data_IF_373242430941
#
_entry.id   IF_373242430941
#
_cell.length_a   1.000
_cell.length_b   1.000
_cell.length_c   1.000
_cell.angle_alpha   90.00
_cell.angle_beta   90.00
_cell.angle_gamma   90.00
#
_symmetry.space_group_name_H-M   'P 1'
#
loop_
_entity.id
_entity.type
_entity.pdbx_description
1 polymer ?
#
# COMPACT_ATOMS: atom_id res chain seq x y z
N UNK A 1 13.89 -0.73 -1.23
CA UNK A 1 14.24 -2.03 -0.86
C UNK A 1 15.03 -0.97 0.14
N UNK A 2 16.29 -1.30 -0.36
CA UNK A 2 17.77 -0.67 0.26
C UNK A 2 17.51 0.05 1.61
N UNK A 3 16.81 1.19 1.35
CA UNK A 3 16.41 1.92 2.96
C UNK A 3 15.82 1.33 4.14
N UNK A 4 15.04 0.47 3.93
CA UNK A 4 14.50 -0.50 4.55
C UNK A 4 15.39 -1.35 5.29
N UNK A 5 15.89 -2.09 4.25
CA UNK A 5 17.03 -2.91 4.73
C UNK A 5 18.18 -2.70 5.81
N UNK A 6 18.60 -1.12 5.16
CA UNK A 6 19.83 -0.25 6.52
C UNK A 6 18.76 0.08 7.38
N UNK A 7 17.42 0.35 7.53
CA UNK A 7 16.82 1.04 8.21
C UNK A 7 16.72 -0.08 10.15
N UNK A 8 16.23 -1.74 9.04
CA UNK A 8 16.89 -3.13 10.43
C UNK A 8 17.73 -3.18 11.02
N UNK A 9 19.10 -2.72 10.27
CA UNK A 9 20.56 -3.02 10.62
C UNK A 9 20.57 -1.83 11.92
N UNK A 10 20.38 -0.59 11.24
CA UNK A 10 20.46 0.70 12.29
C UNK A 10 19.28 0.08 13.38
N UNK A 11 18.40 -0.06 13.27
CA UNK A 11 17.92 -0.16 14.95
C UNK A 11 18.21 -1.53 15.71
N UNK A 12 19.27 -2.56 15.12
CA UNK A 12 19.90 -3.30 15.80
C UNK A 12 19.02 -4.54 15.75
N UNK A 13 18.67 -4.60 14.89
CA UNK A 13 17.93 -6.04 14.65
C UNK A 13 18.47 -6.90 13.70
N UNK A 14 18.30 -8.27 13.73
CA UNK A 14 18.81 -8.85 13.10
C UNK A 14 18.13 -9.56 11.65
N UNK A 15 16.95 -9.55 12.06
CA UNK A 15 15.56 -9.83 11.24
C UNK A 15 14.19 -9.43 11.92
N UNK A 16 13.55 -8.84 10.38
CA UNK A 16 11.55 -7.94 10.84
C UNK A 16 11.16 -8.98 10.34
N UNK A 17 9.76 -8.55 10.67
CA UNK A 17 8.94 -9.11 9.90
C UNK A 17 8.16 -7.45 9.18
N UNK A 18 7.90 -7.68 8.13
CA UNK A 18 7.84 -6.44 7.13
C UNK A 18 5.80 -6.82 7.08
N UNK A 19 5.28 -5.52 7.12
CA UNK A 19 3.68 -5.54 6.68
C UNK A 19 4.28 -3.97 6.15
N UNK A 20 3.22 -4.50 5.06
CA UNK A 20 3.08 -3.45 3.77
C UNK A 20 1.77 -2.92 3.83
N UNK A 21 1.35 -1.72 3.38
CA UNK A 21 0.48 -1.24 2.93
C UNK A 21 0.02 -0.73 1.75
N UNK A 22 -0.16 -1.22 0.59
CA UNK A 22 -1.06 -0.38 -0.86
C UNK A 22 0.37 -0.14 -1.32
N UNK A 23 0.93 1.22 -1.73
CA UNK A 23 2.78 1.12 -2.23
C UNK A 23 3.60 0.78 -1.16
N UNK A 24 3.35 0.45 -0.21
CA UNK A 24 4.17 -0.46 0.70
C UNK A 24 4.47 -1.78 0.64
N UNK A 25 3.64 -2.54 -0.28
CA UNK A 25 3.65 -3.72 -0.38
C UNK A 25 4.73 -3.94 -1.66
N UNK A 26 4.78 -3.20 -2.77
CA UNK A 26 6.19 -3.06 -3.46
C UNK A 26 7.44 -2.80 -2.91
N UNK A 27 7.51 -1.56 -1.83
CA UNK A 27 8.38 -1.74 -1.43
C UNK A 27 9.14 -2.84 -0.23
N UNK A 28 7.98 -2.96 0.10
CA UNK A 28 8.24 -4.47 0.83
C UNK A 28 8.65 -5.94 0.43
N UNK A 29 8.34 -5.97 -0.73
CA UNK A 29 8.75 -7.21 -1.67
C UNK A 29 10.19 -6.72 -2.42
N UNK A 30 10.38 -5.68 -2.21
CA UNK A 30 11.49 -4.99 -3.27
C UNK A 30 12.55 -5.33 -1.86
N UNK A 31 12.53 -5.06 -0.62
CA UNK A 31 13.30 -5.24 0.37
C UNK A 31 13.80 -6.67 0.59
N UNK A 32 12.73 -7.48 0.79
CA UNK A 32 12.61 -9.03 1.18
C UNK A 32 13.44 -9.18 -0.34
N UNK A 33 13.21 -8.58 -1.43
CA UNK A 33 14.18 -9.69 -3.18
C UNK A 33 15.73 -8.74 -3.01
N UNK A 34 15.87 -7.99 -2.14
CA UNK A 34 17.68 -7.60 -1.92
C UNK A 34 18.38 -8.01 -0.65
N UNK A 35 17.17 -8.40 0.68
CA UNK A 35 17.52 -8.62 1.87
C UNK A 35 16.87 -9.54 2.83
N UNK A 36 16.75 -10.62 2.03
CA UNK A 36 16.09 -12.06 2.26
C UNK A 36 16.32 -12.39 3.53
N UNK A 37 17.90 -12.11 3.85
CA UNK A 37 18.51 -12.65 5.10
C UNK A 37 17.63 -12.03 6.68
N UNK A 38 17.32 -10.80 6.24
CA UNK A 38 17.02 -9.65 6.90
C UNK A 38 15.67 -9.59 7.60
N UNK A 39 14.61 -10.65 6.56
CA UNK A 39 12.95 -10.86 6.53
C UNK A 39 12.72 -12.16 7.36
N UNK A 40 12.23 -11.97 8.49
CA UNK A 40 11.28 -13.30 8.65
C UNK A 40 10.13 -14.00 8.10
N UNK A 41 9.45 -12.76 7.77
CA UNK A 41 7.97 -12.75 7.19
C UNK A 41 7.23 -11.76 6.73
N UNK A 42 6.61 -12.12 5.60
CA UNK A 42 6.06 -11.01 4.75
C UNK A 42 4.21 -10.91 4.65
N UNK A 43 3.92 -9.39 5.17
CA UNK A 43 2.55 -9.69 5.14
C UNK A 43 2.10 -8.40 4.23
N UNK A 44 0.85 -8.26 2.99
CA UNK A 44 0.73 -7.66 2.30
C UNK A 44 -0.33 -7.06 2.43
N UNK A 45 -0.84 -5.85 2.50
CA UNK A 45 -2.21 -5.73 2.85
C UNK A 45 -2.73 -4.63 1.79
N UNK A 46 -3.94 -4.61 1.17
CA UNK A 46 -4.04 -4.33 0.10
C UNK A 46 -3.46 -3.69 -1.23
N UNK A 47 -2.45 -4.87 -1.39
CA UNK A 47 -1.27 -4.83 -2.12
C UNK A 47 -1.81 -5.02 -3.84
N UNK A 48 -1.07 -4.94 -4.71
CA UNK A 48 -1.04 -5.84 -6.42
C UNK A 48 0.72 -5.57 -6.43
N UNK A 49 0.86 -7.09 -7.75
CA UNK A 49 2.23 -6.70 -8.13
C UNK A 49 2.23 -5.31 -9.45
N UNK A 50 1.49 -4.80 -9.37
CA UNK A 50 1.57 -3.26 -10.00
C UNK A 50 0.50 -2.41 -9.83
N UNK A 51 0.52 -1.27 -9.48
CA UNK A 51 -0.31 -0.29 -9.39
C UNK A 51 -0.39 1.33 -10.19
N UNK A 52 -0.87 0.69 -11.01
CA UNK A 52 -1.33 1.78 -12.16
C UNK A 52 -1.84 3.13 -11.91
N UNK A 53 -1.47 4.00 -12.23
CA UNK A 53 -2.28 5.39 -11.42
C UNK A 53 -3.75 5.88 -12.70
N UNK A 54 -4.47 6.16 -12.10
CA UNK A 54 -5.13 7.16 -12.69
C UNK A 54 -4.57 8.15 -13.20
N UNK A 55 -4.93 8.40 -14.62
CA UNK A 55 -3.89 9.97 -15.31
C UNK A 55 -4.29 11.49 -14.82
N UNK A 56 -5.86 11.45 -14.37
CA UNK A 56 -6.39 12.46 -13.44
C UNK A 56 -5.71 12.79 -12.34
N UNK A 57 -5.83 11.76 -11.45
CA UNK A 57 -5.20 11.41 -10.07
C UNK A 57 -3.99 11.49 -10.06
N UNK A 58 -3.06 11.12 -10.67
CA UNK A 58 -1.73 11.76 -10.94
C UNK A 58 -1.40 12.77 -11.52
N UNK A 59 -2.32 13.52 -12.36
CA UNK A 59 -1.76 15.44 -12.89
C UNK A 59 -1.92 15.80 -11.76
N UNK A 60 -3.20 15.88 -11.00
CA UNK A 60 -3.52 16.09 -9.75
C UNK A 60 -2.40 16.07 -8.54
N UNK A 61 -1.56 15.41 -8.50
CA UNK A 61 -0.92 14.50 -7.68
C UNK A 61 0.53 15.75 -7.89
N UNK A 62 0.54 15.68 -9.15
CA UNK A 62 1.94 15.69 -9.66
C UNK A 62 2.04 17.47 -9.32
N UNK A 63 0.80 18.30 -10.08
CA UNK A 63 0.59 19.73 -9.59
C UNK A 63 0.57 20.02 -7.99
N UNK A 64 0.40 19.32 -7.22
CA UNK A 64 0.12 19.84 -5.74
C UNK A 64 -1.06 20.14 -5.35
N UNK A 65 -2.17 19.68 -6.19
CA UNK A 65 -3.42 20.17 -6.12
C UNK A 65 -4.55 19.76 -4.98
N UNK A 66 -4.57 20.58 -4.26
CA UNK A 66 -5.38 19.32 -2.54
C UNK A 66 -6.68 18.13 -3.34
N UNK A 67 -7.12 18.33 -4.48
CA UNK A 67 -8.12 17.62 -5.47
C UNK A 67 -7.40 16.08 -5.29
N UNK A 68 -6.41 16.01 -5.40
CA UNK A 68 -5.74 14.97 -5.84
C UNK A 68 -6.29 14.09 -4.29
N UNK A 69 -5.80 14.35 -3.22
CA UNK A 69 -6.13 13.43 -1.80
C UNK A 69 -7.27 13.36 -1.79
N UNK A 70 -8.50 14.25 -2.01
CA UNK A 70 -10.26 14.46 -2.10
C UNK A 70 -10.10 12.81 -2.79
N UNK A 71 -9.72 12.89 -4.00
CA UNK A 71 -9.95 11.82 -5.36
C UNK A 71 -9.40 10.37 -5.21
N UNK A 72 -8.43 10.72 -4.28
CA UNK A 72 -7.55 9.57 -3.41
C UNK A 72 -8.25 8.91 -1.88
N UNK A 73 -8.95 9.38 -1.34
CA UNK A 73 -9.60 8.97 -0.72
C UNK A 73 -11.17 8.58 -0.53
N UNK A 74 -11.97 9.17 -1.92
CA UNK A 74 -13.29 8.52 -2.23
C UNK A 74 -12.50 7.21 -2.90
N UNK A 75 -12.02 6.70 -3.83
CA UNK A 75 -11.32 5.42 -3.74
C UNK A 75 -10.58 4.66 -2.78
N UNK A 76 -10.19 5.03 -1.74
CA UNK A 76 -9.51 4.54 -0.16
C UNK A 76 -10.65 3.96 0.70
N UNK A 77 -11.81 4.40 0.79
CA UNK A 77 -12.67 4.10 1.81
C UNK A 77 -13.51 3.15 1.33
N UNK A 78 -13.91 1.93 1.63
CA UNK A 78 -15.24 0.83 1.19
C UNK A 78 -16.32 2.10 1.82
N UNK A 79 -17.71 1.63 1.53
CA UNK A 79 -18.99 2.20 1.50
C UNK A 79 -18.97 2.93 3.03
N UNK A 80 -19.37 1.87 4.18
CA UNK A 80 -19.31 2.46 5.24
C UNK A 80 -18.46 3.46 5.76
N UNK A 81 -17.10 3.66 5.18
CA UNK A 81 -15.91 4.65 5.29
C UNK A 81 -16.69 6.23 4.87
N UNK A 82 -17.55 5.93 3.80
CA UNK A 82 -18.40 7.37 3.29
C UNK A 82 -19.49 7.69 4.31
N UNK A 83 -19.92 7.13 5.00
CA UNK A 83 -20.94 7.21 5.71
C UNK A 83 -20.68 7.08 7.20
N UNK A 84 -19.61 8.00 7.62
CA UNK A 84 -18.82 8.40 8.95
C UNK A 84 -19.34 6.83 9.58
N UNK A 85 -19.32 5.57 9.27
CA UNK A 85 -19.34 4.35 9.77
C UNK A 85 -17.69 4.15 11.07
N UNK A 86 -17.12 4.86 10.95
CA UNK A 86 -15.92 4.67 11.64
C UNK A 86 -16.21 4.18 13.08
N UNK A 87 -15.61 2.69 13.67
CA UNK A 87 -15.83 2.68 14.79
C UNK A 87 -15.24 3.41 16.58
N UNK A 88 -14.40 4.37 15.89
CA UNK A 88 -14.11 5.74 16.62
C UNK A 88 -14.69 6.59 16.77
N UNK A 89 -15.68 7.38 17.77
CA UNK A 89 -16.32 8.53 16.97
C UNK A 89 -15.42 9.45 17.11
N UNK A 90 -15.92 10.03 16.20
CA UNK A 90 -15.43 11.78 16.37
C UNK A 90 -13.99 11.97 14.82
N UNK A 91 -13.72 10.27 14.45
CA UNK A 91 -12.56 10.03 13.73
C UNK A 91 -13.00 10.53 12.09
N UNK A 92 -12.68 11.41 11.39
CA UNK A 92 -13.06 11.45 9.97
C UNK A 92 -11.81 11.59 9.27
N UNK A 93 -11.40 10.25 8.92
CA UNK A 93 -10.49 9.79 7.92
C UNK A 93 -9.93 10.80 6.78
N UNK A 94 -10.66 11.41 6.26
CA UNK A 94 -10.69 12.52 4.99
C UNK A 94 -9.72 13.83 5.31
N UNK A 95 -9.73 14.53 6.49
CA UNK A 95 -9.14 14.93 6.94
C UNK A 95 -7.94 14.80 7.75
N UNK A 96 -7.81 13.68 7.53
CA UNK A 96 -5.95 13.47 7.93
C UNK A 96 -5.44 13.51 6.42
N UNK A 97 -5.47 12.81 5.34
CA UNK A 97 -5.11 12.79 3.78
C UNK A 97 -5.19 14.11 3.61
N UNK A 98 -5.72 15.12 3.65
CA UNK A 98 -5.77 16.64 3.33
C UNK A 98 -5.00 16.90 4.27
N UNK A 99 -4.72 17.45 5.77
CA UNK A 99 -3.59 18.15 6.40
C UNK A 99 -2.35 17.22 6.05
N UNK A 100 -1.67 16.44 5.55
CA UNK A 100 -0.23 15.59 4.90
C UNK A 100 -0.09 16.39 4.43
N UNK A 101 -1.43 16.25 3.12
CA UNK A 101 -0.93 17.23 1.57
C UNK A 101 -1.01 18.97 2.04
N UNK A 102 -1.79 19.24 2.48
CA UNK A 102 -1.60 20.86 3.01
C UNK A 102 -0.32 21.34 3.13
N UNK A 103 0.78 20.42 3.77
CA UNK A 103 1.71 20.37 4.21
C UNK A 103 2.95 21.26 3.69
N UNK A 104 2.99 22.41 3.37
CA UNK A 104 3.53 23.02 2.82
C UNK A 104 5.01 22.70 2.18
N UNK A 105 5.76 22.22 3.48
CA UNK A 105 7.07 21.52 3.40
C UNK A 105 7.25 20.09 2.55
N UNK A 106 6.19 19.68 2.15
CA UNK A 106 6.44 18.17 1.95
C UNK A 106 5.77 18.40 0.07
N UNK A 107 6.29 19.77 -0.17
CA UNK A 107 5.81 19.65 -1.84
C UNK A 107 6.24 18.59 -2.44
N UNK A 108 5.08 17.98 -3.17
CA UNK A 108 5.07 17.29 -4.71
C UNK A 108 5.38 15.96 -4.35
N UNK A 109 5.22 15.04 -3.04
CA UNK A 109 5.55 13.87 -2.34
C UNK A 109 4.49 13.07 -3.00
N UNK A 110 3.46 13.32 -3.25
CA UNK A 110 2.18 12.79 -3.15
C UNK A 110 2.22 12.43 -4.82
N UNK A 111 3.01 13.32 -5.97
CA UNK A 111 3.11 13.21 -6.97
C UNK A 111 4.40 12.55 -7.67
N UNK A 112 5.40 12.33 -6.81
CA UNK A 112 6.52 11.73 -6.90
C UNK A 112 6.43 10.15 -6.28
N UNK A 113 5.01 9.94 -5.50
CA UNK A 113 4.79 8.48 -5.09
C UNK A 113 3.96 7.85 -6.07
N UNK A 114 3.08 8.72 -6.40
CA UNK A 114 2.46 8.05 -7.66
C UNK A 114 2.64 7.88 -8.70
N UNK A 115 3.98 8.81 -9.17
CA UNK A 115 5.01 8.24 -10.46
C UNK A 115 5.71 6.78 -10.58
N UNK A 116 6.27 6.82 -9.15
CA UNK A 116 7.02 5.61 -8.82
C UNK A 116 6.04 4.51 -8.77
N UNK A 117 4.68 4.50 -8.22
CA UNK A 117 3.98 3.12 -7.92
C UNK A 117 3.56 2.86 -9.96
N UNK A 118 2.96 4.19 -10.94
CA UNK A 118 3.07 3.92 -11.96
C UNK A 118 4.17 3.65 -13.10
N UNK A 119 5.40 3.85 -12.82
CA UNK A 119 6.31 3.27 -13.27
C UNK A 119 6.92 1.68 -13.06
N UNK A 120 6.45 1.64 -11.86
CA UNK A 120 6.97 -0.18 -10.94
C UNK A 120 6.20 -0.74 -12.10
N UNK A 121 7.21 -2.25 -12.82
CA UNK A 121 6.99 -2.87 -13.65
C UNK A 121 7.32 -4.10 -13.10
N UNK A 122 8.33 -4.41 -12.28
CA UNK A 122 8.92 -5.31 -11.85
C UNK A 122 8.23 -6.52 -10.45
N UNK A 123 7.00 -5.80 -10.05
CA UNK A 123 6.18 -6.82 -9.31
C UNK A 123 6.03 -8.33 -9.38
N UNK A 124 5.32 -8.44 -10.77
CA UNK A 124 5.39 -10.02 -10.84
C UNK A 124 6.40 -10.29 -10.72
N UNK A 125 7.53 -10.20 -11.32
CA UNK A 125 8.67 -11.02 -11.62
C UNK A 125 9.86 -11.01 -9.93
N UNK A 126 9.14 -9.94 -8.89
CA UNK A 126 9.99 -10.24 -7.35
C UNK A 126 8.97 -10.83 -7.19
N UNK A 127 7.71 -10.58 -6.67
CA UNK A 127 6.43 -11.81 -6.10
C UNK A 127 7.00 -13.55 -6.44
N UNK A 128 7.33 -13.52 -7.46
CA UNK A 128 7.74 -15.23 -8.22
C UNK A 128 9.04 -16.17 -7.16
N UNK A 129 9.74 -14.82 -6.93
CA UNK A 129 11.20 -15.00 -6.32
C UNK A 129 11.29 -14.65 -4.85
N UNK A 130 9.73 -14.38 -4.34
CA UNK A 130 9.86 -14.67 -3.02
C UNK A 130 9.50 -15.96 -1.80
N UNK A 131 10.64 -16.42 -1.23
CA UNK A 131 10.52 -17.82 -0.70
C UNK A 131 11.03 -17.44 0.95
N UNK A 132 8.94 -16.74 1.75
CA UNK A 132 9.25 -16.62 2.50
C UNK A 132 8.04 -16.68 3.29
N UNK A 133 7.27 -17.04 4.63
CA UNK A 133 6.02 -16.96 5.02
C UNK A 133 5.52 -15.71 4.56
N UNK A 134 4.64 -15.67 3.66
CA UNK A 134 3.63 -14.38 3.43
C UNK A 134 2.28 -14.27 3.62
N UNK A 135 1.69 -13.29 3.96
CA UNK A 135 0.09 -13.64 4.14
C UNK A 135 -0.20 -12.19 3.20
N UNK A 136 -1.14 -12.29 2.15
CA UNK A 136 -2.22 -11.66 1.40
C UNK A 136 -3.34 -10.87 2.39
N UNK A 137 -3.41 -9.34 2.89
CA UNK A 137 -4.78 -9.19 3.24
C UNK A 137 -5.22 -8.42 2.68
N UNK A 138 -6.56 -8.37 2.22
CA UNK A 138 -7.11 -8.54 0.82
C UNK A 138 -8.83 -7.71 1.60
N UNK A 139 -9.01 -6.74 0.98
CA UNK A 139 -10.51 -5.88 1.45
C UNK A 139 -11.48 -6.08 0.05
N UNK A 140 -12.22 -6.82 0.69
CA UNK A 140 -13.28 -7.65 -0.40
C UNK A 140 -14.39 -5.67 -1.13
N UNK A 141 -13.91 -4.99 -1.00
CA UNK A 141 -14.20 -3.58 -1.05
C UNK A 141 -13.62 -2.42 -1.92
N UNK A 142 -12.52 -3.37 -1.87
CA UNK A 142 -11.06 -2.70 -2.13
C UNK A 142 -10.98 -1.97 -3.89
N UNK A 143 -11.20 -0.68 -4.06
CA UNK A 143 -11.36 -0.17 -5.01
C UNK A 143 -10.21 0.52 -5.40
N UNK A 144 -8.56 0.98 -4.80
CA UNK A 144 -7.52 0.91 -5.41
C UNK A 144 -6.72 -0.43 -5.48
N UNK A 145 -6.68 -1.34 -4.84
CA UNK A 145 -6.06 -2.56 -5.46
C UNK A 145 -7.68 -3.73 -5.59
N UNK A 146 -7.43 -3.62 -6.32
CA UNK A 146 -8.81 -4.54 -6.23
C UNK A 146 -8.87 -6.21 -5.79
N UNK A 147 -9.50 -6.56 -5.32
CA UNK A 147 -9.55 -8.05 -4.67
C UNK A 147 -8.67 -9.08 -5.55
N UNK A 148 -9.45 -8.32 -7.01
CA UNK A 148 -8.56 -9.88 -8.29
C UNK A 148 -6.89 -9.31 -8.37
N UNK A 149 -6.49 -8.16 -8.55
CA UNK A 149 -5.06 -8.11 -8.37
C UNK A 149 -4.31 -8.35 -7.21
N UNK A 150 -4.99 -8.36 -5.86
CA UNK A 150 -4.18 -8.72 -4.84
C UNK A 150 -4.34 -10.58 -4.86
N UNK A 151 -5.17 -11.10 -5.33
CA UNK A 151 -5.33 -12.48 -5.71
C UNK A 151 -4.20 -13.24 -6.52
N UNK A 152 -4.25 -11.85 -7.61
CA UNK A 152 -2.98 -12.34 -8.85
C UNK A 152 -1.63 -12.55 -7.93
N UNK A 153 -1.15 -11.12 -7.32
CA UNK A 153 -0.07 -10.90 -6.33
C UNK A 153 0.26 -12.03 -5.33
N UNK A 154 -0.94 -12.82 -4.52
CA UNK A 154 -0.64 -13.97 -3.79
C UNK A 154 -0.23 -15.27 -5.19
N UNK A 155 -1.03 -15.35 -6.02
CA UNK A 155 -0.75 -16.60 -6.80
C UNK A 155 0.97 -16.80 -7.27
N UNK A 156 1.45 -15.27 -7.51
CA UNK A 156 2.47 -15.59 -7.45
C UNK A 156 4.23 -15.54 -6.94
N UNK A 157 3.16 -15.38 -5.48
CA UNK A 157 3.77 -16.01 -3.76
C UNK A 157 3.93 -17.05 -3.71
N UNK A 158 4.97 -18.24 -3.86
CA UNK A 158 4.67 -19.36 -3.24
C UNK A 158 4.30 -19.95 -2.28
N UNK A 159 3.12 -20.10 -1.73
CA UNK A 159 2.85 -20.33 -0.40
C UNK A 159 2.19 -19.09 -0.10
N UNK A 160 1.96 -18.31 -0.24
CA UNK A 160 1.03 -17.12 0.45
C UNK A 160 -0.29 -17.88 0.43
N UNK A 161 -0.59 -17.09 1.96
CA UNK A 161 -1.79 -16.91 2.81
C UNK A 161 -2.58 -16.14 2.30
N UNK A 162 -4.20 -15.86 1.84
CA UNK A 162 -5.02 -14.82 1.81
C UNK A 162 -5.89 -14.55 2.45
N UNK A 163 -6.21 -13.80 3.11
CA UNK A 163 -7.40 -13.22 4.38
C UNK A 163 -7.78 -12.17 3.74
N UNK A 164 -9.03 -12.39 2.83
CA UNK A 164 -10.29 -11.02 2.94
C UNK A 164 -11.09 -10.74 3.69
N UNK A 165 -10.88 -9.41 4.00
CA UNK A 165 -11.86 -8.67 5.05
C UNK A 165 -13.27 -8.03 4.32
N UNK A 166 -14.29 -8.58 4.56
CA UNK A 166 -15.58 -8.52 3.77
C UNK A 166 -16.01 -7.10 4.42
N UNK A 167 -16.57 -6.31 3.58
CA UNK A 167 -17.36 -5.28 3.78
C UNK A 167 -16.14 -3.97 4.31
N UNK A 168 -14.89 -4.24 3.33
CA UNK A 168 -13.69 -3.49 3.33
C UNK A 168 -13.17 -2.73 2.22
N UNK A 169 -12.83 -1.67 2.41
CA UNK A 169 -11.90 -0.72 1.39
C UNK A 169 -10.71 -0.55 1.12
N UNK A 170 -9.74 -0.20 0.77
CA UNK A 170 -8.26 0.21 0.72
C UNK A 170 -7.73 0.41 2.12
N UNK A 171 -8.10 1.03 3.10
CA UNK A 171 -7.91 1.61 4.24
C UNK A 171 -8.26 0.73 5.24
N UNK A 172 -7.98 -0.70 5.00
CA UNK A 172 -8.56 -1.93 6.10
C UNK A 172 -7.62 -1.51 7.51
N UNK A 173 -6.59 -0.59 7.48
CA UNK A 173 -6.16 -0.73 8.99
C UNK A 173 -7.14 0.41 9.59
N UNK A 174 -8.43 0.99 9.04
CA UNK A 174 -9.24 2.32 9.92
C UNK A 174 -10.49 1.87 9.14
N UNK A 175 -10.79 0.97 8.82
CA UNK A 175 -11.89 0.22 8.43
C UNK A 175 -12.34 -0.69 9.28
#
# INVERSE_FOLDING_TARGET
GNWVGDAIEAVGCKQASLVGHSQGCLVTMECVAQHSEKIKTLTLMGGASAIPMNPELLSLAEESNPKAVDLMMDFAHGPAGHFGGHPVPGLYHLNVGSMIVQNKEIKDTLGVDFRACDNYKNGPEIAKKLDLPTLSILGAQDRMCRLKDGKILADYIKGSEIHVIENCGHMMLLE
#
